data_IF_045100703832
#
_entry.id   IF_045100703832
#
_cell.length_a   1.000
_cell.length_b   1.000
_cell.length_c   1.000
_cell.angle_alpha   90.00
_cell.angle_beta   90.00
_cell.angle_gamma   90.00
#
_symmetry.space_group_name_H-M   'P 1'
#
loop_
_entity.id
_entity.type
_entity.pdbx_description
1 polymer ?
#
# COMPACT_ATOMS: atom_id res chain seq x y z
N UNK A 1 19.74 -14.74 11.44
CA UNK A 1 19.41 -14.91 9.68
C UNK A 1 20.29 -13.76 9.11
N UNK A 2 20.17 -13.90 7.56
CA UNK A 2 20.71 -13.41 6.82
C UNK A 2 20.20 -13.54 5.10
N UNK A 3 20.61 -12.11 4.92
CA UNK A 3 19.89 -12.22 2.91
C UNK A 3 21.66 -12.67 2.29
N UNK A 4 21.32 -12.48 0.76
CA UNK A 4 22.64 -13.43 -0.01
C UNK A 4 21.83 -11.82 -1.32
N UNK A 5 22.99 -12.04 -1.73
CA UNK A 5 23.10 -11.35 -3.28
C UNK A 5 22.19 -11.77 -3.95
N UNK A 6 21.75 -13.24 -3.99
CA UNK A 6 20.70 -13.75 -5.13
C UNK A 6 19.72 -13.87 -4.64
N UNK A 7 19.67 -13.29 -3.69
CA UNK A 7 17.91 -12.87 -3.39
C UNK A 7 17.06 -14.39 -2.38
N UNK A 8 17.78 -14.63 -1.57
CA UNK A 8 17.36 -15.98 -0.55
C UNK A 8 17.87 -15.24 0.95
N UNK A 9 17.05 -15.49 1.82
CA UNK A 9 17.05 -15.52 3.49
C UNK A 9 17.78 -16.84 3.76
N UNK A 10 18.71 -16.91 4.31
CA UNK A 10 19.46 -17.38 4.82
C UNK A 10 18.99 -18.16 6.78
N UNK A 11 18.46 -18.73 6.86
CA UNK A 11 18.16 -18.69 8.88
C UNK A 11 19.52 -19.70 9.03
N UNK A 12 19.82 -19.61 9.80
CA UNK A 12 21.29 -20.69 10.24
C UNK A 12 21.03 -21.09 11.90
N UNK A 13 21.62 -21.94 11.79
CA UNK A 13 21.92 -22.24 13.45
C UNK A 13 22.85 -22.06 14.45
N UNK A 14 22.63 -21.22 15.27
CA UNK A 14 22.93 -20.55 16.24
C UNK A 14 24.61 -21.13 16.29
N UNK A 15 24.72 -22.35 16.80
CA UNK A 15 25.33 -23.48 17.51
C UNK A 15 26.70 -23.57 15.98
N UNK A 16 26.46 -23.41 15.12
CA UNK A 16 27.19 -24.27 14.02
C UNK A 16 27.20 -23.24 12.87
N UNK A 17 26.57 -22.34 12.90
CA UNK A 17 26.60 -20.80 11.60
C UNK A 17 25.97 -21.52 10.42
N UNK A 18 26.01 -22.68 10.11
CA UNK A 18 25.53 -23.12 8.95
C UNK A 18 23.69 -23.31 8.73
N UNK A 19 23.35 -23.01 7.48
CA UNK A 19 21.82 -22.57 6.81
C UNK A 19 21.42 -23.79 7.05
N UNK A 20 19.95 -23.52 8.51
CA UNK A 20 19.03 -24.83 8.19
C UNK A 20 17.99 -24.10 7.05
N UNK A 21 17.32 -23.18 6.97
CA UNK A 21 16.75 -23.47 5.83
C UNK A 21 17.44 -22.12 5.27
N UNK A 22 17.02 -22.05 3.72
CA UNK A 22 17.16 -21.34 2.51
C UNK A 22 16.41 -20.89 2.16
N UNK A 23 14.99 -19.80 2.19
CA UNK A 23 13.88 -19.29 0.94
C UNK A 23 14.73 -18.30 0.31
N UNK A 24 14.16 -18.76 -0.96
CA UNK A 24 14.06 -17.70 -2.05
C UNK A 24 12.92 -16.67 -1.89
N UNK A 25 13.50 -14.93 -1.57
CA UNK A 25 13.25 -14.24 -1.58
C UNK A 25 12.29 -13.10 -2.33
N UNK A 26 13.63 -12.67 -3.15
CA UNK A 26 13.55 -11.41 -4.22
C UNK A 26 14.86 -12.17 -5.44
N UNK A 27 14.35 -13.71 -6.15
CA UNK A 27 15.23 -14.12 -6.98
C UNK A 27 16.13 -13.57 -7.98
N UNK A 28 17.08 -13.11 -8.15
CA UNK A 28 18.06 -12.13 -9.04
C UNK A 28 17.89 -10.94 -8.54
N UNK A 29 17.66 -10.16 -7.34
CA UNK A 29 17.80 -9.11 -6.33
C UNK A 29 18.58 -9.31 -5.39
N UNK A 30 19.65 -8.81 -4.74
CA UNK A 30 20.34 -9.05 -3.06
C UNK A 30 19.59 -8.40 -2.49
N UNK A 31 19.12 -9.47 -1.38
CA UNK A 31 18.68 -9.23 -0.28
C UNK A 31 19.36 -7.98 0.83
N UNK A 32 19.08 -6.91 0.67
CA UNK A 32 19.93 -6.05 1.27
C UNK A 32 19.57 -5.71 3.13
N UNK A 33 18.82 -6.03 2.93
CA UNK A 33 17.84 -5.93 4.39
C UNK A 33 17.25 -6.94 5.07
N UNK A 34 17.07 -7.51 6.42
CA UNK A 34 16.81 -8.53 6.87
C UNK A 34 16.50 -8.16 8.63
N UNK A 35 15.20 -8.02 8.89
CA UNK A 35 15.26 -7.74 10.39
C UNK A 35 13.62 -8.78 11.00
N UNK A 36 14.21 -9.93 11.66
CA UNK A 36 13.47 -10.27 12.65
C UNK A 36 12.56 -9.66 14.07
N UNK A 37 11.43 -9.44 13.63
CA UNK A 37 10.68 -8.88 15.52
C UNK A 37 10.03 -10.24 15.94
N UNK A 38 11.14 -9.91 16.96
CA UNK A 38 10.30 -11.19 18.38
C UNK A 38 8.89 -11.26 18.41
N UNK A 39 8.15 -9.93 19.28
CA UNK A 39 7.04 -9.96 19.75
C UNK A 39 5.76 -10.54 18.40
N UNK A 40 5.75 -10.16 17.55
CA UNK A 40 5.46 -9.84 16.62
C UNK A 40 5.20 -11.75 15.87
N UNK A 41 6.77 -11.84 16.12
CA UNK A 41 7.10 -13.31 14.66
C UNK A 41 7.29 -13.28 13.51
N UNK A 42 7.81 -11.60 12.89
CA UNK A 42 7.80 -12.11 11.71
C UNK A 42 9.15 -11.06 11.17
N UNK A 43 9.37 -12.03 9.77
CA UNK A 43 10.59 -11.17 9.19
C UNK A 43 10.17 -10.61 8.03
N UNK A 44 10.94 -9.46 7.88
CA UNK A 44 10.99 -7.89 7.24
C UNK A 44 11.85 -7.96 6.10
N UNK A 45 11.85 -7.95 4.92
CA UNK A 45 13.30 -8.28 3.73
C UNK A 45 13.07 -6.87 3.22
N UNK A 46 14.20 -6.15 2.84
CA UNK A 46 14.36 -5.15 1.75
C UNK A 46 15.04 -5.92 0.77
N UNK A 47 15.08 -5.65 -0.76
CA UNK A 47 15.87 -5.94 -2.12
C UNK A 47 16.46 -4.78 -2.54
N UNK A 48 17.33 -5.08 -3.46
CA UNK A 48 17.93 -4.05 -4.25
C UNK A 48 16.98 -3.37 -5.18
N UNK A 49 16.05 -3.99 -5.55
CA UNK A 49 15.14 -3.76 -6.70
C UNK A 49 14.03 -2.98 -6.15
N UNK A 50 14.34 -1.92 -4.62
CA UNK A 50 13.18 -1.53 -3.94
C UNK A 50 11.48 -2.44 -3.45
N UNK A 51 12.01 -3.89 -3.77
CA UNK A 51 10.56 -4.31 -3.33
C UNK A 51 10.84 -4.76 -1.92
N UNK A 52 9.83 -4.80 -0.78
CA UNK A 52 9.90 -5.28 0.49
C UNK A 52 9.00 -6.33 1.25
N UNK A 53 9.59 -7.74 1.71
CA UNK A 53 8.63 -8.63 1.73
C UNK A 53 8.68 -9.03 3.37
N UNK A 54 7.54 -9.08 3.52
CA UNK A 54 7.16 -9.71 5.25
C UNK A 54 6.57 -11.26 5.15
N UNK A 55 7.76 -12.36 5.37
CA UNK A 55 7.35 -13.06 6.25
C UNK A 55 6.33 -13.53 7.00
N UNK A 56 5.38 -14.00 7.53
CA UNK A 56 4.53 -14.55 8.24
C UNK A 56 4.57 -16.19 8.25
N UNK A 57 4.26 -16.50 9.74
CA UNK A 57 3.44 -17.83 9.60
C UNK A 57 1.75 -17.43 10.13
N UNK A 58 0.34 -17.78 9.67
CA UNK A 58 -0.53 -17.45 9.49
C UNK A 58 -0.80 -18.40 11.00
N UNK A 59 -0.16 -19.17 12.06
CA UNK A 59 -0.53 -19.69 13.59
C UNK A 59 0.12 -18.92 14.53
N UNK A 60 1.34 -18.90 13.95
CA UNK A 60 2.06 -18.44 15.78
C UNK A 60 2.32 -16.96 15.43
N UNK A 61 2.43 -16.05 14.14
CA UNK A 61 2.69 -15.16 14.30
C UNK A 61 1.03 -14.05 14.54
N UNK A 62 1.49 -12.73 15.02
CA UNK A 62 0.10 -11.93 15.54
C UNK A 62 0.51 -10.45 14.75
N UNK A 63 -1.05 -9.95 14.68
CA UNK A 63 -1.07 -8.56 14.23
C UNK A 63 -0.40 -8.07 12.81
N UNK A 64 0.54 -6.78 12.31
CA UNK A 64 1.04 -6.63 11.46
C UNK A 64 0.57 -7.32 9.97
N UNK A 65 1.13 -8.34 9.13
CA UNK A 65 0.86 -8.52 8.24
C UNK A 65 -0.14 -9.94 7.74
N UNK A 66 -0.65 -10.18 8.97
CA UNK A 66 -1.62 -11.33 9.53
C UNK A 66 -2.64 -10.97 9.51
N UNK A 67 -2.69 -9.44 10.42
CA UNK A 67 -3.78 -8.65 10.60
C UNK A 67 -4.47 -8.52 9.41
N UNK A 68 -3.74 -7.26 8.09
CA UNK A 68 -4.36 -7.30 6.60
C UNK A 68 -4.35 -8.68 6.30
N UNK A 69 -3.87 -9.77 5.91
CA UNK A 69 -4.25 -11.17 5.12
C UNK A 69 -5.89 -11.63 6.01
N UNK A 70 -5.65 -11.37 7.23
CA UNK A 70 -6.90 -12.23 7.72
C UNK A 70 -8.81 -11.12 7.34
N UNK A 71 -8.31 -9.84 7.01
CA UNK A 71 -9.47 -8.97 6.85
C UNK A 71 -9.88 -9.53 5.45
N UNK A 72 -11.49 -9.17 5.41
CA UNK A 72 -12.31 -9.40 4.23
C UNK A 72 -11.69 -8.48 3.52
N UNK A 73 -12.09 -8.59 1.84
CA UNK A 73 -11.95 -7.50 0.58
C UNK A 73 -12.70 -6.59 0.88
N UNK A 74 -12.06 -5.58 0.75
CA UNK A 74 -12.89 -4.61 1.00
C UNK A 74 -14.35 -4.48 0.13
N UNK A 75 -15.22 -4.92 0.36
CA UNK A 75 -17.05 -4.65 -0.86
C UNK A 75 -16.65 -3.13 -1.53
N UNK A 76 -16.47 -3.36 -2.71
CA UNK A 76 -17.02 -2.35 -3.50
C UNK A 76 -17.98 -1.35 -3.33
N UNK A 77 -17.74 0.01 -2.68
CA UNK A 77 -19.16 0.74 -2.67
C UNK A 77 -19.70 1.01 -4.19
N UNK A 78 -20.85 0.91 -4.16
CA UNK A 78 -21.58 0.84 -5.21
C UNK A 78 -21.03 2.29 -5.94
N UNK A 79 -20.98 3.32 -5.31
CA UNK A 79 -20.28 5.04 -6.15
C UNK A 79 -18.99 4.94 -6.36
N UNK A 80 -18.64 3.75 -6.67
CA UNK A 80 -16.69 3.35 -6.92
C UNK A 80 -16.98 2.70 -8.67
N UNK A 81 -18.37 3.03 -9.21
CA UNK A 81 -18.75 2.77 -10.33
C UNK A 81 -18.55 3.45 -11.22
N UNK A 82 -17.38 3.82 -12.10
CA UNK A 82 -16.93 4.97 -13.10
C UNK A 82 -18.41 5.24 -14.19
N UNK A 83 -19.23 4.34 -14.30
CA UNK A 83 -20.30 4.08 -15.37
C UNK A 83 -21.66 4.86 -14.51
N UNK A 84 -21.54 5.07 -13.30
CA UNK A 84 -22.49 5.75 -12.38
C UNK A 84 -22.20 7.30 -12.26
N UNK A 85 -21.14 7.74 -12.14
CA UNK A 85 -21.19 8.54 -11.74
C UNK A 85 -21.52 9.52 -12.46
N UNK A 86 -22.23 10.49 -11.62
CA UNK A 86 -23.93 11.59 -11.99
C UNK A 86 -22.94 12.22 -13.40
N UNK A 87 -23.72 12.50 -14.85
CA UNK A 87 -23.66 13.23 -15.78
C UNK A 87 -23.65 14.63 -14.62
N UNK A 88 -22.62 15.14 -14.72
CA UNK A 88 -22.90 16.53 -14.26
C UNK A 88 -23.26 17.74 -15.12
N UNK A 89 -23.31 17.38 -16.15
CA UNK A 89 -23.53 18.42 -17.27
C UNK A 89 -24.89 19.06 -17.17
N UNK A 90 -25.92 18.87 -16.44
CA UNK A 90 -27.29 19.40 -16.19
C UNK A 90 -27.42 20.41 -14.74
N UNK A 91 -26.09 21.00 -14.13
CA UNK A 91 -26.31 22.11 -12.95
C UNK A 91 -25.57 22.81 -12.74
N UNK A 92 -25.50 24.27 -13.70
CA UNK A 92 -25.19 25.47 -13.40
C UNK A 92 -25.90 26.41 -14.07
N UNK A 93 -27.40 26.44 -13.46
CA UNK A 93 -28.25 27.13 -13.52
C UNK A 93 -27.58 28.38 -13.05
N UNK A 94 -26.79 29.67 -14.24
CA UNK A 94 -27.01 30.55 -13.42
C UNK A 94 -28.16 31.90 -13.03
N UNK A 95 -28.56 31.58 -11.80
CA UNK A 95 -29.09 32.23 -11.20
C UNK A 95 -28.62 33.66 -10.75
N UNK A 96 -28.51 35.26 -11.94
CA UNK A 96 -27.60 35.87 -11.82
C UNK A 96 -28.08 37.19 -10.22
N UNK A 97 -27.33 37.25 -9.46
CA UNK A 97 -28.07 38.18 -8.31
C UNK A 97 -27.76 39.58 -9.06
N UNK A 98 -29.39 39.88 -9.21
CA UNK A 98 -29.40 41.00 -9.38
C UNK A 98 -29.70 41.68 -7.81
N UNK A 99 -28.61 42.98 -7.63
CA UNK A 99 -28.99 43.33 -6.77
C UNK A 99 -29.64 44.99 -7.17
N UNK A 100 -30.30 46.05 -6.25
CA UNK A 100 -31.19 46.62 -7.01
C UNK A 100 -29.68 48.03 -6.60
N UNK A 101 -29.65 48.41 -7.54
CA UNK A 101 -28.79 49.50 -7.80
C UNK A 101 -27.49 49.14 -9.19
N UNK A 102 -27.16 48.34 -9.14
CA UNK A 102 -26.02 47.19 -10.71
C UNK A 102 -26.39 47.90 -12.31
N UNK A 103 -27.37 48.93 -12.24
CA UNK A 103 -27.18 50.07 -13.52
C UNK A 103 -26.94 51.25 -13.45
N UNK A 104 -26.00 51.61 -13.46
CA UNK A 104 -25.74 52.86 -13.36
C UNK A 104 -24.27 53.01 -14.74
N UNK A 105 -24.75 53.47 -15.69
CA UNK A 105 -23.75 54.42 -16.24
C UNK A 105 -23.24 53.60 -17.51
N UNK A 106 -24.01 54.17 -18.66
CA UNK A 106 -23.40 53.68 -20.45
C UNK A 106 -24.09 55.10 -21.23
N UNK A 107 -22.95 55.97 -20.78
CA UNK A 107 -23.93 57.24 -21.36
C UNK A 107 -23.48 56.97 -22.95
N UNK A 108 -25.06 58.36 -23.50
CA UNK A 108 -24.98 58.13 -25.11
C UNK A 108 -23.97 58.80 -25.59
N UNK A 109 -23.73 58.05 -26.88
CA UNK A 109 -22.73 59.19 -27.83
C UNK A 109 -23.52 58.72 -28.72
#
# INVERSE_FOLDING_TARGET
>A
ITGSETGHLHILNPGNLRAEHVTPITPGSALITVNWHPRINQIITGSANAETHVLYNPTTSNRGAVEVMSRAPKKRHIDDDPNLTMDQGLGMSGDAIITPGALSGARKS
#
